data_IF_572212881922
#
_entry.id   IF_572212881922
#
_cell.length_a   1.000
_cell.length_b   1.000
_cell.length_c   1.000
_cell.angle_alpha   90.00
_cell.angle_beta   90.00
_cell.angle_gamma   90.00
#
_symmetry.space_group_name_H-M   'P 1'
#
loop_
_entity.id
_entity.type
_entity.pdbx_description
1 polymer ?
#
# COMPACT_ATOMS: atom_id res chain seq x y z
N UNK A 1 -39.31 51.58 11.61
CA UNK A 1 -40.57 51.86 11.77
C UNK A 1 -41.00 51.79 10.64
N UNK A 2 -42.35 51.15 10.14
CA UNK A 2 -43.15 50.64 8.37
C UNK A 2 -43.59 52.52 8.22
N UNK A 3 -43.49 52.08 7.03
CA UNK A 3 -44.32 52.77 6.07
C UNK A 3 -43.91 53.36 4.62
N UNK A 4 -43.88 53.13 3.80
CA UNK A 4 -43.31 53.18 2.15
C UNK A 4 -44.61 53.16 1.58
N UNK A 5 -45.34 54.24 0.70
CA UNK A 5 -46.02 54.44 -0.16
C UNK A 5 -46.07 54.09 -1.07
N UNK A 6 -47.68 52.76 -1.74
CA UNK A 6 -48.14 52.36 -3.08
C UNK A 6 -47.74 53.61 -4.24
N UNK A 7 -47.37 52.99 -5.37
CA UNK A 7 -48.06 53.28 -6.45
C UNK A 7 -47.41 52.08 -7.73
N UNK A 8 -48.34 50.86 -8.08
CA UNK A 8 -48.06 50.17 -8.92
C UNK A 8 -48.26 50.77 -10.15
N UNK A 9 -47.61 50.92 -11.27
CA UNK A 9 -48.37 50.93 -12.99
C UNK A 9 -48.46 49.54 -13.15
N UNK A 10 -49.23 49.24 -13.89
CA UNK A 10 -49.16 48.08 -14.36
C UNK A 10 -48.94 48.26 -16.25
N UNK A 11 -47.83 47.41 -16.59
CA UNK A 11 -47.65 47.47 -18.11
C UNK A 11 -48.07 45.93 -17.95
N UNK A 12 -49.26 46.11 -19.36
CA UNK A 12 -49.99 44.81 -19.75
C UNK A 12 -48.77 44.63 -21.14
N UNK A 13 -48.13 43.79 -21.10
CA UNK A 13 -47.78 43.32 -22.13
C UNK A 13 -48.46 42.08 -22.13
N UNK A 14 -48.89 41.87 -23.96
CA UNK A 14 -49.39 40.66 -24.50
C UNK A 14 -48.63 39.38 -24.22
N UNK A 15 -49.07 38.55 -24.08
CA UNK A 15 -48.87 37.27 -23.98
C UNK A 15 -48.88 36.49 -25.24
N UNK A 16 -48.08 36.58 -26.07
CA UNK A 16 -47.78 36.29 -27.24
C UNK A 16 -46.61 35.08 -27.45
N UNK A 17 -47.27 33.74 -28.53
CA UNK A 17 -47.37 32.24 -28.43
C UNK A 17 -45.33 32.03 -27.62
N UNK A 18 -45.35 31.67 -26.56
CA UNK A 18 -44.39 30.37 -26.45
C UNK A 18 -44.75 28.83 -26.97
N UNK A 19 -43.73 28.50 -27.23
CA UNK A 19 -44.02 27.51 -28.53
C UNK A 19 -43.66 25.82 -28.17
N UNK A 20 -45.01 25.34 -27.91
CA UNK A 20 -45.13 23.80 -26.38
C UNK A 20 -44.27 23.55 -26.75
N UNK A 21 -43.35 22.48 -26.76
CA UNK A 21 -42.55 21.62 -26.66
C UNK A 21 -41.17 21.68 -27.25
N UNK A 22 -40.39 22.70 -26.66
CA UNK A 22 -38.68 21.74 -26.40
C UNK A 22 -39.19 20.70 -25.70
N UNK A 23 -38.76 19.46 -26.62
CA UNK A 23 -38.30 17.94 -26.03
C UNK A 23 -37.04 18.44 -25.63
N UNK A 24 -37.30 18.17 -23.76
CA UNK A 24 -36.18 18.38 -23.17
C UNK A 24 -35.52 16.99 -22.96
N UNK A 25 -34.88 16.53 -24.40
CA UNK A 25 -33.64 16.17 -24.28
C UNK A 25 -32.90 16.35 -22.93
N UNK A 26 -32.82 15.15 -21.81
CA UNK A 26 -32.22 15.05 -20.47
C UNK A 26 -30.73 15.62 -20.79
N UNK A 27 -30.56 16.85 -21.13
CA UNK A 27 -29.16 17.13 -20.95
C UNK A 27 -28.83 17.45 -19.23
N UNK A 28 -28.57 15.96 -19.02
CA UNK A 28 -27.47 15.99 -17.67
C UNK A 28 -26.73 16.86 -17.45
N UNK A 29 -27.20 18.18 -17.13
CA UNK A 29 -26.19 19.30 -16.85
C UNK A 29 -24.96 18.64 -15.54
N UNK A 30 -24.11 18.31 -16.40
CA UNK A 30 -22.90 17.78 -15.13
C UNK A 30 -22.34 19.02 -14.66
N UNK A 31 -22.47 18.67 -13.49
CA UNK A 31 -22.14 19.89 -12.75
C UNK A 31 -20.77 19.75 -12.17
N UNK A 32 -19.97 18.31 -12.01
CA UNK A 32 -18.58 18.60 -11.57
C UNK A 32 -17.63 17.68 -12.68
N UNK A 33 -17.23 17.62 -12.52
CA UNK A 33 -15.79 16.79 -13.85
C UNK A 33 -15.81 15.65 -13.42
N UNK A 34 -15.77 15.07 -12.26
CA UNK A 34 -15.80 13.72 -12.14
C UNK A 34 -17.17 12.65 -12.27
N UNK A 35 -18.31 13.50 -12.66
CA UNK A 35 -19.46 12.75 -13.34
C UNK A 35 -19.05 12.51 -14.64
N UNK A 36 -17.97 13.14 -15.14
CA UNK A 36 -18.03 12.15 -16.00
C UNK A 36 -17.27 10.61 -16.63
N UNK A 37 -17.17 9.88 -15.42
CA UNK A 37 -16.47 9.05 -15.16
C UNK A 37 -15.20 8.18 -15.71
N UNK A 38 -14.66 8.95 -16.53
CA UNK A 38 -12.82 8.73 -17.24
C UNK A 38 -11.91 9.28 -16.36
N UNK A 39 -11.87 9.09 -15.31
CA UNK A 39 -10.35 8.98 -14.60
C UNK A 39 -8.89 8.22 -15.46
N UNK A 40 -8.21 9.42 -15.60
CA UNK A 40 -7.04 8.76 -15.88
C UNK A 40 -6.24 8.33 -14.68
N UNK A 41 -5.05 7.55 -14.57
CA UNK A 41 -4.16 6.94 -13.64
C UNK A 41 -3.01 6.07 -14.05
N UNK A 42 -1.78 6.84 -13.65
CA UNK A 42 -0.70 6.66 -14.23
C UNK A 42 -0.15 5.70 -13.06
N UNK A 43 0.49 4.50 -13.33
CA UNK A 43 1.23 3.54 -12.04
C UNK A 43 3.08 3.58 -12.79
N UNK A 44 3.99 3.84 -12.32
CA UNK A 44 5.28 3.54 -12.70
C UNK A 44 5.68 2.49 -11.66
N UNK A 45 6.57 1.65 -11.90
CA UNK A 45 7.11 0.52 -11.27
C UNK A 45 8.09 0.96 -9.93
N UNK A 46 9.57 0.86 -9.51
CA UNK A 46 10.03 0.47 -8.88
C UNK A 46 10.93 1.98 -8.77
N UNK A 47 10.97 2.82 -8.07
CA UNK A 47 11.23 4.40 -7.90
C UNK A 47 12.55 4.20 -7.33
N UNK A 48 13.38 3.79 -8.57
CA UNK A 48 15.17 3.94 -7.79
C UNK A 48 15.59 5.15 -7.99
N UNK A 49 15.39 6.10 -7.36
CA UNK A 49 15.93 7.74 -7.35
C UNK A 49 16.82 7.76 -6.61
N UNK A 50 18.24 7.99 -7.30
CA UNK A 50 19.05 8.19 -6.36
C UNK A 50 20.06 9.76 -6.29
N UNK A 51 19.71 10.21 -7.22
CA UNK A 51 20.22 11.85 -7.85
C UNK A 51 19.04 12.70 -8.19
N UNK A 52 19.17 13.95 -7.91
CA UNK A 52 17.84 15.24 -8.39
C UNK A 52 17.79 14.99 -9.76
N UNK A 53 16.84 14.19 -10.12
CA UNK A 53 16.14 14.36 -11.17
C UNK A 53 15.70 15.91 -12.32
N UNK A 54 15.36 16.57 -11.57
CA UNK A 54 14.94 17.84 -12.02
C UNK A 54 16.02 18.49 -13.01
N UNK A 55 17.76 17.80 -12.66
CA UNK A 55 18.06 18.58 -13.57
C UNK A 55 18.31 17.98 -15.08
N UNK A 56 17.85 16.64 -15.80
CA UNK A 56 17.49 16.13 -16.65
C UNK A 56 16.85 17.05 -17.74
N UNK A 57 16.81 16.99 -19.14
CA UNK A 57 16.26 17.78 -19.78
C UNK A 57 15.80 16.85 -21.38
N UNK A 58 16.45 15.85 -21.44
CA UNK A 58 16.76 14.73 -22.56
C UNK A 58 14.95 14.66 -23.10
N UNK A 59 14.88 14.86 -24.11
CA UNK A 59 13.43 14.95 -24.65
C UNK A 59 12.49 13.39 -24.56
N UNK A 60 13.48 12.48 -24.30
CA UNK A 60 12.44 11.29 -23.99
C UNK A 60 12.44 10.64 -22.27
N UNK A 61 13.35 11.64 -21.48
CA UNK A 61 13.06 11.62 -20.79
C UNK A 61 11.69 12.59 -20.06
N UNK A 62 11.82 13.61 -20.87
CA UNK A 62 10.71 14.85 -20.20
C UNK A 62 9.39 13.84 -20.76
N UNK A 63 9.21 13.29 -21.73
CA UNK A 63 8.30 12.39 -22.48
C UNK A 63 7.58 11.64 -21.52
N UNK A 64 8.10 10.84 -20.92
CA UNK A 64 8.12 9.98 -19.96
C UNK A 64 7.22 10.67 -18.64
N UNK A 65 8.07 11.92 -18.45
CA UNK A 65 7.51 12.91 -17.38
C UNK A 65 6.16 13.25 -17.43
N UNK A 66 6.08 13.79 -18.86
CA UNK A 66 4.47 14.04 -19.50
C UNK A 66 3.41 13.14 -19.65
N UNK A 67 3.90 11.81 -19.47
CA UNK A 67 2.96 10.64 -18.80
C UNK A 67 2.00 10.77 -17.72
N UNK A 68 2.84 10.81 -16.63
CA UNK A 68 2.33 11.06 -15.24
C UNK A 68 1.61 12.02 -15.09
N UNK A 69 2.45 12.89 -15.65
CA UNK A 69 1.60 14.33 -15.61
C UNK A 69 0.33 15.02 -16.14
N UNK A 70 -0.09 13.92 -16.70
CA UNK A 70 -1.20 13.89 -17.89
C UNK A 70 -2.00 13.02 -17.45
N UNK A 71 -1.87 12.15 -16.52
CA UNK A 71 -2.53 11.32 -15.44
C UNK A 71 -3.40 12.50 -14.63
N UNK A 72 -4.51 11.83 -14.24
CA UNK A 72 -5.47 12.49 -12.88
C UNK A 72 -4.87 12.38 -11.58
N UNK A 73 -4.19 11.08 -11.83
CA UNK A 73 -3.45 10.38 -10.48
C UNK A 73 -2.45 9.70 -11.09
N UNK A 74 -1.20 9.69 -10.49
CA UNK A 74 -0.07 8.92 -10.56
C UNK A 74 0.05 8.51 -9.49
N UNK A 75 0.87 6.90 -9.54
CA UNK A 75 1.74 6.41 -8.50
C UNK A 75 2.37 5.54 -8.85
N UNK A 76 3.59 5.60 -7.45
CA UNK A 76 4.85 4.84 -8.07
C UNK A 76 5.29 4.08 -6.66
N UNK A 77 6.19 2.73 -7.28
CA UNK A 77 6.69 2.22 -5.89
C UNK A 77 7.71 2.78 -5.04
N UNK A 78 7.74 3.17 -3.99
CA UNK A 78 9.41 3.82 -3.29
C UNK A 78 10.38 2.38 -3.23
N UNK A 79 10.58 1.82 -3.94
CA UNK A 79 11.74 0.48 -3.79
C UNK A 79 13.13 0.90 -3.00
N UNK A 80 12.86 2.11 -2.72
CA UNK A 80 13.82 2.55 -1.76
C UNK A 80 13.65 3.67 -0.52
N UNK A 81 14.46 3.39 0.42
CA UNK A 81 14.05 4.14 1.53
C UNK A 81 14.78 5.92 1.57
N UNK A 82 14.00 6.55 2.04
CA UNK A 82 14.20 8.09 1.65
C UNK A 82 14.82 8.82 3.16
N UNK A 83 15.89 8.55 3.55
CA UNK A 83 16.56 9.09 4.65
C UNK A 83 17.92 9.28 4.69
N UNK A 84 18.10 10.49 5.47
CA UNK A 84 19.62 11.04 5.95
C UNK A 84 20.31 10.30 6.80
N UNK A 85 20.49 9.30 6.97
CA UNK A 85 21.11 8.17 7.62
C UNK A 85 20.85 8.78 9.40
N UNK A 86 19.31 9.44 9.89
CA UNK A 86 19.01 10.33 10.91
C UNK A 86 18.65 9.31 12.36
N UNK A 87 18.43 7.80 11.10
CA UNK A 87 18.17 6.76 12.27
C UNK A 87 18.31 5.63 11.46
N UNK A 88 18.83 4.51 12.40
CA UNK A 88 19.13 2.99 12.35
C UNK A 88 20.55 1.99 11.47
N UNK A 89 20.22 1.15 11.62
CA UNK A 89 21.36 0.46 11.31
C UNK A 89 20.92 -0.38 9.88
N UNK A 90 21.47 -0.65 9.39
CA UNK A 90 21.52 -1.95 7.72
C UNK A 90 20.88 -3.30 8.74
N UNK A 91 19.78 -3.31 7.98
CA UNK A 91 19.40 -4.96 8.24
C UNK A 91 19.31 -5.55 6.80
N UNK A 92 19.37 -5.29 5.82
CA UNK A 92 19.72 -5.87 4.72
C UNK A 92 20.80 -6.87 4.20
N UNK A 93 20.95 -7.81 3.94
CA UNK A 93 22.21 -9.33 3.56
C UNK A 93 22.54 -8.29 1.94
N UNK A 94 21.69 -7.44 1.69
CA UNK A 94 21.69 -6.67 0.18
C UNK A 94 22.60 -5.78 0.16
N UNK A 95 22.06 -5.10 -1.16
CA UNK A 95 22.43 -3.52 -1.56
C UNK A 95 21.66 -2.59 -0.50
N UNK A 96 22.77 -1.33 -0.73
CA UNK A 96 22.20 -0.29 0.46
C UNK A 96 21.30 0.32 -0.12
N UNK A 97 19.96 0.21 -0.31
CA UNK A 97 19.35 1.37 -1.05
C UNK A 97 18.75 2.34 -0.53
N UNK A 98 19.81 3.54 -0.90
CA UNK A 98 19.05 4.67 0.35
C UNK A 98 18.84 5.84 -1.17
N UNK A 99 18.09 6.55 -0.63
CA UNK A 99 17.74 7.93 -1.34
C UNK A 99 17.91 9.34 -0.12
N UNK A 100 18.57 10.25 -0.71
CA UNK A 100 18.11 11.75 -0.02
C UNK A 100 17.06 11.81 0.07
N UNK A 101 16.14 12.63 1.28
CA UNK A 101 14.67 12.63 1.27
C UNK A 101 14.36 13.86 0.84
N UNK A 102 14.98 14.50 0.07
CA UNK A 102 14.80 15.57 -0.98
C UNK A 102 14.57 15.37 -2.29
N UNK A 103 14.60 13.78 -2.80
CA UNK A 103 14.53 12.99 -3.92
C UNK A 103 12.86 13.12 -4.23
N UNK A 104 12.07 13.39 -2.68
CA UNK A 104 10.74 13.03 -3.13
C UNK A 104 10.11 13.75 -3.47
N UNK A 105 10.99 15.50 -3.46
CA UNK A 105 10.25 16.47 -4.12
C UNK A 105 10.46 16.43 -5.51
N UNK A 106 11.19 15.60 -6.17
CA UNK A 106 11.84 15.19 -7.39
C UNK A 106 10.81 14.51 -8.01
N UNK A 107 10.17 13.03 -7.12
CA UNK A 107 8.97 12.57 -7.38
C UNK A 107 7.71 13.58 -7.43
N UNK A 108 7.29 14.30 -7.01
CA UNK A 108 6.39 15.48 -7.20
C UNK A 108 6.22 16.47 -8.56
N UNK A 109 7.62 16.49 -8.75
CA UNK A 109 8.07 17.60 -10.08
C UNK A 109 7.87 16.80 -11.15
N UNK A 110 8.10 14.92 -11.15
CA UNK A 110 7.64 14.26 -12.26
C UNK A 110 6.26 13.99 -12.22
N UNK A 111 5.25 14.43 -11.63
CA UNK A 111 3.59 14.50 -11.66
C UNK A 111 3.37 13.37 -10.84
N UNK A 112 4.45 12.73 -9.50
CA UNK A 112 3.63 11.74 -8.71
C UNK A 112 3.02 12.45 -7.34
N UNK A 113 1.87 11.78 -7.64
CA UNK A 113 0.53 12.24 -6.62
C UNK A 113 0.45 11.03 -5.07
N UNK A 114 1.15 9.77 -5.23
CA UNK A 114 0.91 9.07 -4.18
C UNK A 114 2.10 8.11 -4.17
N UNK A 115 2.79 7.71 -3.49
CA UNK A 115 3.34 6.34 -3.41
C UNK A 115 3.07 5.00 -2.86
N UNK A 116 3.72 3.90 -2.99
CA UNK A 116 3.53 2.61 -2.21
C UNK A 116 5.38 2.82 -1.69
N UNK A 117 4.99 1.66 -0.53
CA UNK A 117 5.89 1.14 0.56
C UNK A 117 6.03 0.09 1.07
N UNK A 118 4.95 -0.67 0.69
CA UNK A 118 5.07 -2.20 0.65
C UNK A 118 5.89 -3.27 -0.45
N UNK A 119 7.13 -3.38 0.03
CA UNK A 119 8.07 -4.06 -0.98
C UNK A 119 8.97 -4.82 0.00
N UNK A 120 10.29 -5.51 -0.30
CA UNK A 120 10.89 -5.97 0.05
C UNK A 120 12.17 -5.23 0.43
N UNK A 121 12.07 -3.77 -0.17
CA UNK A 121 13.46 -2.85 0.75
C UNK A 121 12.83 -2.14 1.38
N UNK A 122 11.36 -2.34 1.63
CA UNK A 122 11.19 -1.16 3.04
C UNK A 122 12.01 -1.06 3.75
N UNK A 123 12.55 -1.98 4.62
CA UNK A 123 12.93 -2.82 5.80
C UNK A 123 14.39 -2.51 5.85
N UNK A 124 15.20 -2.45 4.76
CA UNK A 124 16.47 -2.91 4.63
C UNK A 124 17.55 -1.74 5.46
N UNK A 125 17.00 -0.76 5.84
CA UNK A 125 17.61 0.36 7.31
C UNK A 125 16.83 -0.10 8.17
N UNK A 126 16.18 -1.58 8.69
CA UNK A 126 15.56 -1.98 9.89
C UNK A 126 13.99 -0.92 9.99
N UNK A 127 14.03 -0.93 11.11
CA UNK A 127 12.19 -0.17 11.83
C UNK A 127 13.04 1.44 11.51
N UNK A 128 13.94 1.86 11.90
CA UNK A 128 14.25 3.51 11.85
C UNK A 128 14.12 4.10 10.83
N UNK A 129 14.89 3.33 9.80
CA UNK A 129 14.83 3.89 8.17
C UNK A 129 13.68 3.81 8.26
N UNK A 130 12.76 2.74 7.72
CA UNK A 130 10.98 2.50 7.55
C UNK A 130 10.44 3.70 7.73
N UNK A 131 10.15 3.73 9.23
CA UNK A 131 9.57 5.07 9.86
C UNK A 131 10.41 6.39 9.58
N UNK A 132 11.07 6.32 9.14
CA UNK A 132 12.03 7.94 8.86
C UNK A 132 11.34 8.38 7.10
N UNK A 133 11.56 7.00 6.66
CA UNK A 133 10.91 7.26 5.04
C UNK A 133 9.43 7.27 4.81
N UNK A 134 8.74 6.88 5.79
CA UNK A 134 7.47 7.58 6.48
C UNK A 134 7.14 8.62 6.35
N UNK A 135 7.51 9.34 7.52
CA UNK A 135 8.11 10.66 7.87
C UNK A 135 8.31 11.56 7.04
N UNK A 136 9.40 11.42 6.24
CA UNK A 136 9.85 12.22 5.04
C UNK A 136 8.29 12.25 3.97
N UNK A 137 8.02 11.37 3.43
CA UNK A 137 7.25 10.84 2.73
C UNK A 137 5.65 12.29 3.31
N UNK A 138 5.32 12.15 4.46
CA UNK A 138 4.48 12.73 4.85
C UNK A 138 5.32 14.31 5.16
N UNK A 139 6.20 14.85 5.27
CA UNK A 139 6.86 16.17 5.46
C UNK A 139 7.02 16.77 3.97
N UNK A 140 6.77 15.88 2.73
CA UNK A 140 6.51 16.48 1.54
C UNK A 140 5.53 16.20 0.80
N UNK A 141 5.01 15.91 1.56
CA UNK A 141 2.81 16.17 1.52
C UNK A 141 2.91 14.89 -0.23
N UNK A 142 3.28 13.64 0.46
CA UNK A 142 3.57 12.60 -0.67
C UNK A 142 2.74 11.78 0.21
N UNK A 143 1.35 10.81 -0.26
CA UNK A 143 0.79 10.06 0.50
C UNK A 143 1.31 8.79 0.22
N UNK A 144 1.92 7.98 1.00
CA UNK A 144 2.36 6.45 1.44
C UNK A 144 1.61 5.57 1.41
N UNK A 145 0.96 4.19 0.42
CA UNK A 145 0.64 3.28 1.22
C UNK A 145 1.62 1.96 1.03
N UNK A 146 0.52 1.48 2.23
CA UNK A 146 1.26 -0.50 2.57
C UNK A 146 2.43 -0.18 3.22
N UNK A 147 2.45 0.64 4.16
CA UNK A 147 2.88 0.77 4.96
C UNK A 147 2.55 1.52 6.45
N UNK A 148 3.16 1.52 7.57
CA UNK A 148 2.36 2.64 8.49
C UNK A 148 3.43 2.01 10.03
N UNK A 149 3.16 2.47 11.02
CA UNK A 149 3.65 2.17 12.71
C UNK A 149 2.76 1.30 13.46
N UNK A 150 1.71 0.62 12.12
CA UNK A 150 0.93 -1.01 12.82
C UNK A 150 0.67 -1.49 11.81
N UNK A 151 -0.52 -2.79 11.81
CA UNK A 151 -1.03 -3.47 10.60
C UNK A 151 -2.27 -2.63 10.24
N UNK A 152 -2.31 -1.87 10.83
CA UNK A 152 -4.30 -0.89 10.55
C UNK A 152 -3.66 0.15 9.54
N UNK A 153 -2.75 0.81 10.15
CA UNK A 153 -2.20 2.01 9.14
C UNK A 153 -1.65 1.51 7.90
N UNK A 154 -0.75 0.36 8.33
CA UNK A 154 -0.48 -0.25 6.73
C UNK A 154 -1.10 -1.07 5.89
N UNK A 155 -2.45 -1.31 6.22
CA UNK A 155 -3.64 -1.80 4.85
C UNK A 155 -4.35 -0.41 4.82
N UNK A 156 -4.36 0.54 5.70
CA UNK A 156 -5.17 1.66 5.09
C UNK A 156 -5.27 2.25 3.76
N UNK A 157 -6.09 2.87 3.02
CA UNK A 157 -5.52 3.30 1.73
C UNK A 157 -5.53 4.68 2.16
N UNK A 158 -4.51 5.42 1.89
CA UNK A 158 -4.32 6.61 1.27
C UNK A 158 -5.17 7.53 -0.15
N UNK A 159 -5.83 8.33 0.02
CA UNK A 159 -6.35 9.08 -0.72
C UNK A 159 -6.06 10.11 -1.61
N UNK A 160 -5.93 10.45 -2.38
CA UNK A 160 -5.49 11.06 -4.02
C UNK A 160 -7.03 11.67 -4.99
N UNK A 161 -7.28 13.18 -4.21
CA UNK A 161 -8.03 13.72 -4.64
C UNK A 161 -7.91 14.31 -6.22
N UNK A 162 -8.42 14.16 -7.25
CA UNK A 162 -8.28 15.10 -8.45
C UNK A 162 -9.72 15.57 -9.33
N UNK A 163 -9.93 16.29 -9.94
CA UNK A 163 -10.67 17.18 -10.50
C UNK A 163 -12.21 15.81 -11.19
N UNK A 164 -11.25 15.12 -11.66
CA UNK A 164 -12.15 13.84 -11.96
C UNK A 164 -12.51 12.81 -11.13
N UNK A 165 -11.96 13.12 -9.86
CA UNK A 165 -12.85 12.17 -8.38
C UNK A 165 -11.57 11.58 -7.81
N UNK A 166 -11.66 11.33 -6.65
CA UNK A 166 -10.94 10.51 -5.93
C UNK A 166 -10.63 9.06 -6.12
N UNK A 167 -9.35 8.46 -5.60
CA UNK A 167 -8.30 7.66 -5.85
C UNK A 167 -7.86 6.90 -4.76
N UNK A 168 -8.11 5.83 -4.11
CA UNK A 168 -7.54 4.98 -3.34
C UNK A 168 -6.63 4.56 -3.54
N UNK A 169 -5.22 4.07 -2.82
CA UNK A 169 -4.10 3.55 -3.18
C UNK A 169 -3.77 2.78 -2.10
N UNK A 170 -3.76 1.52 -1.96
CA UNK A 170 -3.71 0.59 -0.65
C UNK A 170 -2.29 -0.22 -1.93
N UNK A 171 -1.21 -1.07 -1.02
CA UNK A 171 0.09 -1.53 -1.38
C UNK A 171 0.06 -2.74 -0.47
N UNK A 172 0.32 -4.17 -0.50
CA UNK A 172 0.76 -4.89 0.00
C UNK A 172 1.98 -5.78 -0.58
N UNK A 173 2.41 -6.55 -0.04
CA UNK A 173 3.77 -7.80 -0.40
C UNK A 173 3.67 -8.49 -0.09
N UNK A 174 3.83 -9.79 -1.09
CA UNK A 174 4.41 -11.34 -0.70
C UNK A 174 5.46 -11.36 -0.70
N UNK A 175 6.91 -10.62 -0.49
CA UNK A 175 8.09 -10.52 -0.79
C UNK A 175 8.66 -9.64 0.59
N UNK A 176 8.96 -10.43 1.39
CA UNK A 176 8.79 -9.67 3.14
C UNK A 176 10.05 -10.32 3.73
N UNK A 177 10.64 -9.49 4.84
CA UNK A 177 10.99 -10.61 6.16
C UNK A 177 9.83 -10.30 7.33
N UNK A 178 10.16 -11.45 7.84
CA UNK A 178 9.42 -11.46 9.36
C UNK A 178 9.53 -10.02 9.99
N UNK A 179 10.56 -9.51 10.11
CA UNK A 179 10.18 -8.62 11.19
C UNK A 179 10.06 -6.69 9.84
N UNK A 180 9.99 -6.91 8.97
CA UNK A 180 9.29 -5.99 7.94
C UNK A 180 8.11 -5.98 8.09
N UNK A 181 7.44 -7.32 8.68
CA UNK A 181 5.76 -7.22 8.54
C UNK A 181 5.14 -6.52 9.70
N UNK A 182 4.60 -5.18 9.03
CA UNK A 182 3.31 -4.44 10.36
C UNK A 182 2.53 -5.76 11.11
N UNK A 183 2.59 -5.86 12.49
CA UNK A 183 2.05 -5.90 13.47
C UNK A 183 0.47 -5.19 14.12
N UNK A 184 -0.35 -6.09 14.58
CA UNK A 184 -1.47 -5.34 15.70
C UNK A 184 -0.53 -5.14 16.84
N UNK A 185 -0.96 -3.92 17.70
CA UNK A 185 -1.03 -3.64 18.88
C UNK A 185 -1.82 -4.42 19.92
N UNK A 186 -1.35 -4.35 21.39
CA UNK A 186 -2.72 -4.33 21.96
C UNK A 186 -3.30 -3.51 22.89
N UNK A 187 -4.06 -3.65 23.72
CA UNK A 187 -4.62 -1.66 24.37
C UNK A 187 -3.31 -1.05 25.17
N UNK A 188 -2.23 -1.73 25.56
CA UNK A 188 -1.13 -1.58 26.28
C UNK A 188 -0.20 -1.45 25.96
N UNK A 189 0.07 -1.48 24.75
CA UNK A 189 1.08 -1.72 24.06
C UNK A 189 0.49 -1.77 22.13
N UNK A 190 2.07 -0.49 21.71
CA UNK A 190 1.47 -0.14 19.92
C UNK A 190 1.76 -1.24 19.17
N UNK A 191 0.74 -1.24 18.11
CA UNK A 191 1.84 -2.01 17.09
C UNK A 191 3.00 -2.23 16.52
N UNK A 192 3.11 -3.21 15.78
CA UNK A 192 4.39 -2.99 15.70
C UNK A 192 4.97 -2.70 13.82
N UNK A 193 5.83 -1.81 13.65
CA UNK A 193 5.72 -0.88 12.31
C UNK A 193 5.80 -2.03 11.16
N UNK A 194 5.83 -1.75 10.34
CA UNK A 194 5.85 -2.33 9.08
C UNK A 194 5.18 -2.23 7.82
N UNK A 195 5.24 -3.08 6.98
CA UNK A 195 4.95 -3.20 5.68
C UNK A 195 3.75 -3.90 5.35
N UNK A 196 2.20 -3.68 5.28
CA UNK A 196 0.53 -4.85 4.75
C UNK A 196 1.31 -6.07 3.88
N UNK A 197 1.99 -6.97 4.91
CA UNK A 197 2.30 -8.12 4.10
C UNK A 197 1.14 -9.01 3.83
N UNK A 198 0.88 -9.47 2.68
CA UNK A 198 0.40 -10.92 1.90
C UNK A 198 0.68 -12.40 2.62
N UNK A 199 0.11 -12.59 3.07
CA UNK A 199 0.31 -13.93 3.54
C UNK A 199 0.39 -14.88 2.47
N UNK A 200 1.12 -15.84 1.92
CA UNK A 200 0.60 -16.77 0.95
C UNK A 200 1.42 -18.27 1.41
N UNK A 201 0.55 -19.05 1.09
CA UNK A 201 1.38 -20.67 1.52
C UNK A 201 2.10 -21.09 -0.07
N UNK A 202 3.62 -21.64 0.24
CA UNK A 202 4.28 -22.64 -0.80
C UNK A 202 4.18 -24.10 -0.45
N UNK A 203 3.77 -24.46 -1.88
CA UNK A 203 3.47 -25.83 -1.91
C UNK A 203 4.18 -26.13 -2.70
N UNK A 204 5.19 -26.78 -2.40
CA UNK A 204 5.99 -27.82 -3.37
C UNK A 204 5.25 -29.22 -3.45
N UNK A 205 5.30 -29.27 -4.73
CA UNK A 205 5.15 -31.13 -5.43
C UNK A 205 6.23 -31.41 -5.89
N UNK A 206 6.27 -32.91 -5.12
CA UNK A 206 7.28 -33.86 -5.82
C UNK A 206 6.79 -34.92 -6.08
N UNK A 207 7.58 -35.77 -6.52
CA UNK A 207 7.54 -37.84 -6.74
C UNK A 207 7.83 -37.99 -5.51
N UNK A 208 6.70 -39.29 -5.35
CA UNK A 208 6.65 -40.13 -4.30
C UNK A 208 8.01 -40.49 -3.33
N UNK A 209 8.88 -40.74 -4.12
CA UNK A 209 10.13 -41.11 -3.49
C UNK A 209 10.75 -39.92 -2.38
N UNK A 210 10.77 -38.79 -3.76
CA UNK A 210 11.25 -37.89 -2.65
C UNK A 210 10.60 -37.51 -1.48
N UNK A 211 9.14 -37.59 -1.36
CA UNK A 211 8.61 -36.95 -0.60
C UNK A 211 8.59 -38.03 1.02
N UNK A 212 9.08 -39.57 0.51
CA UNK A 212 9.13 -40.48 1.40
C UNK A 212 10.35 -39.99 2.45
N UNK A 213 11.44 -39.47 1.27
CA UNK A 213 12.83 -39.36 1.60
C UNK A 213 12.67 -38.37 2.68
N UNK A 214 12.37 -37.06 2.23
CA UNK A 214 11.91 -36.18 2.90
C UNK A 214 11.23 -36.35 4.32
N UNK A 215 9.90 -36.99 3.97
CA UNK A 215 9.45 -37.25 4.96
C UNK A 215 9.94 -38.49 6.49
N UNK A 216 11.07 -38.89 5.63
CA UNK A 216 11.45 -39.86 6.88
C UNK A 216 12.94 -39.07 7.65
N UNK A 217 13.47 -38.27 6.67
CA UNK A 217 14.32 -36.97 7.31
C UNK A 217 13.46 -36.12 8.45
N UNK A 218 12.56 -35.62 8.28
CA UNK A 218 11.44 -35.11 8.71
C UNK A 218 11.17 -35.72 10.24
N UNK A 219 11.26 -37.36 10.82
CA UNK A 219 11.21 -37.60 11.69
C UNK A 219 12.52 -37.81 12.42
N UNK A 220 13.81 -38.34 11.61
CA UNK A 220 14.95 -38.29 12.03
C UNK A 220 14.96 -37.25 12.80
N UNK A 221 15.23 -35.98 11.79
CA UNK A 221 15.93 -34.73 12.36
C UNK A 221 14.76 -34.45 14.04
N UNK A 222 13.77 -34.86 14.16
CA UNK A 222 12.91 -34.55 15.18
C UNK A 222 11.81 -33.41 15.11
N UNK A 223 11.82 -33.49 14.16
CA UNK A 223 10.56 -31.85 13.41
C UNK A 223 9.29 -31.79 13.39
N UNK A 224 8.94 -33.29 13.32
CA UNK A 224 7.43 -33.78 13.19
C UNK A 224 6.93 -33.75 14.75
N UNK A 225 8.31 -34.30 15.90
CA UNK A 225 7.66 -33.90 17.07
C UNK A 225 7.62 -32.48 17.28
N UNK A 226 8.38 -31.78 17.33
CA UNK A 226 8.74 -30.41 17.54
C UNK A 226 7.40 -29.52 16.63
N UNK A 227 6.69 -29.56 15.61
CA UNK A 227 5.37 -29.22 14.97
C UNK A 227 4.19 -29.75 15.89
N UNK A 228 4.26 -31.15 16.19
CA UNK A 228 3.40 -31.40 17.45
C UNK A 228 3.09 -31.22 18.17
N UNK A 229 4.63 -30.89 19.10
CA UNK A 229 4.44 -30.08 20.11
C UNK A 229 3.90 -29.01 20.48
N UNK A 230 4.37 -28.15 19.13
CA UNK A 230 3.54 -26.92 19.13
C UNK A 230 2.57 -26.13 18.37
N UNK A 231 1.46 -27.63 18.49
CA UNK A 231 0.34 -27.74 17.83
C UNK A 231 -0.56 -27.91 18.97
N UNK A 232 0.21 -28.48 20.04
CA UNK A 232 -0.73 -29.12 21.03
C UNK A 232 -0.47 -28.06 21.99
N UNK A 233 0.17 -27.53 22.63
CA UNK A 233 1.05 -26.98 23.84
C UNK A 233 1.19 -25.37 23.44
N UNK A 234 1.22 -25.15 22.29
CA UNK A 234 1.89 -23.63 21.71
C UNK A 234 3.42 -23.40 21.47
N UNK A 235 3.42 -23.26 22.76
CA UNK A 235 5.27 -23.13 23.00
C UNK A 235 5.86 -24.59 23.94
N UNK A 236 7.37 -24.68 24.02
CA UNK A 236 7.45 -26.36 24.71
C UNK A 236 7.46 -26.17 26.18
N UNK A 237 6.26 -27.04 26.50
CA UNK A 237 5.98 -27.22 27.86
C UNK A 237 6.90 -28.90 27.77
N UNK A 238 7.77 -29.46 28.97
CA UNK A 238 7.99 -29.99 28.75
C UNK A 238 7.68 -31.21 28.30
N UNK A 239 8.14 -32.43 27.03
CA UNK A 239 7.87 -33.64 26.59
C UNK A 239 7.69 -34.94 27.86
N UNK A 240 6.88 -35.08 27.82
CA UNK A 240 6.52 -36.51 28.60
C UNK A 240 5.72 -37.61 27.31
N UNK A 241 7.46 -38.97 27.01
CA UNK A 241 7.36 -39.49 25.77
C UNK A 241 6.29 -40.39 25.33
N UNK A 242 4.94 -40.44 25.61
CA UNK A 242 3.75 -41.24 25.61
C UNK A 242 2.25 -41.13 24.65
N UNK A 243 2.54 -40.35 23.98
CA UNK A 243 1.14 -39.77 23.18
C UNK A 243 1.68 -40.60 21.29
N UNK A 244 0.56 -41.10 21.05
CA UNK A 244 0.75 -41.87 19.83
C UNK A 244 0.27 -40.67 18.84
N UNK A 245 0.45 -40.60 16.81
CA UNK A 245 0.08 -39.71 16.03
C UNK A 245 -1.15 -40.27 15.66
N UNK A 246 -2.09 -39.58 15.32
CA UNK A 246 -3.08 -39.95 14.06
C UNK A 246 -3.05 -39.61 12.84
N UNK A 247 -3.31 -40.21 11.98
CA UNK A 247 -2.67 -39.64 10.44
C UNK A 247 -4.07 -38.57 9.36
N UNK A 248 -2.70 -37.25 9.28
CA UNK A 248 -2.63 -36.92 7.98
C UNK A 248 -2.05 -35.93 8.03
N UNK A 249 -0.65 -35.51 7.07
CA UNK A 249 0.23 -34.72 7.47
C UNK A 249 0.52 -34.22 5.84
N UNK A 250 0.79 -32.64 6.20
CA UNK A 250 0.91 -31.66 5.18
C UNK A 250 2.49 -31.66 5.47
N UNK A 251 3.77 -31.95 4.59
CA UNK A 251 4.66 -31.18 4.73
C UNK A 251 4.87 -29.81 4.15
N UNK A 252 4.82 -28.86 4.93
CA UNK A 252 4.81 -27.31 5.32
C UNK A 252 6.62 -27.23 5.29
N UNK A 253 7.11 -26.81 4.06
CA UNK A 253 8.53 -26.16 4.54
C UNK A 253 8.20 -24.93 4.24
N UNK A 254 8.20 -24.14 5.13
CA UNK A 254 7.90 -23.13 5.66
C UNK A 254 6.35 -22.31 5.39
N UNK A 255 5.82 -22.68 6.90
CA UNK A 255 4.73 -21.91 7.03
C UNK A 255 4.93 -20.28 8.42
N UNK A 256 4.30 -19.15 7.68
CA UNK A 256 4.37 -17.87 8.43
C UNK A 256 2.75 -18.05 9.16
N UNK A 257 3.13 -18.88 10.24
CA UNK A 257 1.29 -18.81 10.89
C UNK A 257 1.63 -18.30 12.62
N UNK A 258 1.69 -16.54 12.84
CA UNK A 258 1.00 -16.31 14.18
C UNK A 258 -0.22 -15.94 14.14
N UNK A 259 -0.85 -17.33 15.09
CA UNK A 259 -2.70 -16.91 15.55
C UNK A 259 -2.98 -15.80 15.89
N UNK A 260 -3.63 -14.88 15.21
CA UNK A 260 -4.72 -13.82 15.71
C UNK A 260 -5.88 -14.35 15.37
N UNK A 261 -6.42 -15.16 16.46
CA UNK A 261 -8.08 -15.27 16.63
C UNK A 261 -8.54 -14.03 17.41
N UNK A 262 -9.69 -13.30 16.62
CA UNK A 262 -10.21 -12.19 17.13
C UNK A 262 -9.84 -11.22 18.42
#
# INVERSE_FOLDING_TARGET
MIEACTSRSRINLPLEDVPKKLTVQKIKLMIYNAERGDISIAVGGDAMITRRMTSFNEPNFIDLIDILKSADVSVVNLEMLFHDYESSWQFTDTTYTRSDPNNLSDLKWMGVDAVTTANNHSFDFSEGGFLTTLRHCKEFDLPAAGGGTDIDQARAPVYVDSARGRVAVMSATSTFSEQSRAGAGRPDFPGRPGVNALRHDVVHSVERDVFDALHKANQELGYEGLATAKREFGFRGNENPSMRPRKSISLIIGSYWARNLA
#
